data_IF_523489439667
#
_entry.id   IF_523489439667
#
_cell.length_a   1.000
_cell.length_b   1.000
_cell.length_c   1.000
_cell.angle_alpha   90.00
_cell.angle_beta   90.00
_cell.angle_gamma   90.00
#
_symmetry.space_group_name_H-M   'P 1'
#
loop_
_entity.id
_entity.type
_entity.pdbx_description
1 polymer ?
#
# COMPACT_ATOMS: atom_id res chain seq x y z
N UNK A 1 -15.46 -38.83 -0.81
CA UNK A 1 -14.35 -38.47 0.95
C UNK A 1 -15.03 -36.80 0.76
N UNK A 2 -15.74 -36.62 2.00
CA UNK A 2 -15.55 -35.55 2.44
C UNK A 2 -14.76 -34.60 2.65
N UNK A 3 -14.56 -33.37 2.42
CA UNK A 3 -13.34 -32.34 2.91
C UNK A 3 -13.48 -31.83 4.06
N UNK A 4 -12.88 -32.50 4.91
CA UNK A 4 -13.21 -31.87 6.47
C UNK A 4 -13.18 -30.49 6.64
N UNK A 5 -14.85 -29.83 7.48
CA UNK A 5 -14.56 -28.50 7.50
C UNK A 5 -13.74 -28.00 7.50
N UNK A 6 -12.77 -26.81 6.99
CA UNK A 6 -11.58 -26.19 7.22
C UNK A 6 -12.30 -25.31 8.48
N UNK A 7 -11.24 -25.91 9.51
CA UNK A 7 -11.30 -24.93 11.25
C UNK A 7 -10.79 -23.70 10.03
N UNK A 8 -11.29 -22.53 9.39
CA UNK A 8 -10.98 -21.15 9.13
C UNK A 8 -10.30 -20.72 10.53
N UNK A 9 -9.04 -19.63 10.30
CA UNK A 9 -8.63 -18.95 11.52
C UNK A 9 -9.26 -17.99 11.96
N UNK A 10 -10.13 -18.46 13.59
CA UNK A 10 -11.03 -17.37 14.29
C UNK A 10 -10.11 -16.74 15.14
N UNK A 11 -9.90 -15.72 15.32
CA UNK A 11 -9.27 -14.80 16.53
C UNK A 11 -10.37 -15.47 17.76
N UNK A 12 -9.82 -14.74 19.32
CA UNK A 12 -10.35 -14.65 20.68
C UNK A 12 -11.45 -13.96 20.74
N UNK A 13 -11.84 -13.42 19.66
CA UNK A 13 -13.30 -12.08 19.56
C UNK A 13 -14.02 -12.71 18.15
N UNK A 14 -14.14 -14.31 17.88
CA UNK A 14 -14.68 -15.12 16.44
C UNK A 14 -14.52 -14.23 15.21
N UNK A 15 -13.63 -13.61 14.67
CA UNK A 15 -13.43 -12.38 13.80
C UNK A 15 -12.78 -13.66 13.01
N UNK A 16 -13.75 -14.33 11.57
CA UNK A 16 -12.81 -14.96 10.39
C UNK A 16 -11.51 -14.16 10.26
N UNK A 17 -10.19 -14.35 10.30
CA UNK A 17 -8.80 -13.60 9.52
C UNK A 17 -8.97 -14.66 8.20
N UNK A 18 -9.18 -13.85 7.26
CA UNK A 18 -8.72 -14.02 5.89
C UNK A 18 -8.54 -13.16 4.99
N UNK A 19 -7.57 -12.71 5.34
CA UNK A 19 -6.34 -11.66 5.12
C UNK A 19 -5.12 -11.53 5.49
N UNK A 20 -4.27 -12.06 4.80
CA UNK A 20 -2.56 -12.20 4.90
C UNK A 20 -1.93 -10.42 4.56
N UNK A 21 -1.08 -10.10 5.15
CA UNK A 21 -0.22 -9.51 4.42
C UNK A 21 1.16 -9.88 4.58
N UNK A 22 2.15 -10.11 3.82
CA UNK A 22 3.19 -10.57 3.55
C UNK A 22 4.30 -9.60 3.29
N UNK A 23 5.11 -9.14 3.98
CA UNK A 23 6.96 -8.68 3.43
C UNK A 23 7.41 -9.63 3.01
N UNK A 24 8.16 -9.43 1.67
CA UNK A 24 8.82 -10.23 1.21
C UNK A 24 10.19 -9.88 1.35
N UNK A 25 10.27 -8.79 1.51
CA UNK A 25 12.11 -7.95 1.19
C UNK A 25 11.91 -6.70 2.61
N UNK A 26 13.22 -6.77 3.02
CA UNK A 26 13.46 -5.29 3.91
C UNK A 26 13.84 -4.46 3.40
N UNK A 27 14.19 -4.68 1.67
CA UNK A 27 14.79 -4.34 0.67
C UNK A 27 13.97 -2.83 0.33
N UNK A 28 14.95 -1.39 0.04
CA UNK A 28 14.22 -0.70 -0.70
C UNK A 28 15.04 -0.22 -1.98
N UNK A 29 14.42 0.57 -2.90
CA UNK A 29 15.39 1.38 -3.81
C UNK A 29 15.17 2.97 -2.68
N UNK A 30 14.19 3.29 -2.21
CA UNK A 30 14.15 4.73 -2.06
C UNK A 30 14.42 4.53 -0.66
N UNK A 31 14.82 5.85 0.10
CA UNK A 31 14.96 6.16 1.65
C UNK A 31 14.56 7.30 2.21
N UNK A 32 12.49 6.80 1.84
CA UNK A 32 11.53 8.12 2.41
C UNK A 32 12.03 8.45 3.60
N UNK A 33 12.38 9.67 4.18
CA UNK A 33 12.39 10.55 5.36
C UNK A 33 11.83 9.91 6.72
N UNK A 34 10.54 9.65 6.50
CA UNK A 34 9.60 9.09 7.12
C UNK A 34 9.59 7.86 7.90
N UNK A 35 10.82 7.10 6.97
CA UNK A 35 10.36 5.30 6.89
C UNK A 35 11.53 5.01 7.14
N UNK A 36 12.83 5.10 6.56
CA UNK A 36 14.12 4.69 6.67
C UNK A 36 15.13 5.50 6.87
N UNK A 37 16.03 5.29 7.69
CA UNK A 37 17.11 5.83 8.03
C UNK A 37 18.32 5.91 6.64
N UNK A 38 19.20 6.92 5.85
CA UNK A 38 19.85 6.75 4.99
C UNK A 38 21.07 5.23 4.75
N UNK A 39 21.24 5.31 5.85
CA UNK A 39 22.10 4.03 6.84
C UNK A 39 21.44 2.74 6.81
N UNK A 40 21.05 2.64 6.81
CA UNK A 40 19.11 1.50 6.73
C UNK A 40 20.48 -0.23 6.24
N UNK A 41 20.92 -0.31 7.67
CA UNK A 41 21.15 -1.83 7.72
C UNK A 41 20.07 -2.73 7.17
N UNK A 42 20.47 -3.68 5.80
CA UNK A 42 19.42 -4.50 6.39
C UNK A 42 19.54 -5.98 6.33
N UNK A 43 18.63 -7.37 6.81
CA UNK A 43 19.13 -8.41 7.60
C UNK A 43 19.99 -9.10 6.06
N UNK A 44 20.22 -10.10 6.59
CA UNK A 44 21.06 -10.87 5.74
C UNK A 44 20.23 -11.43 5.10
N UNK A 45 20.33 -12.24 3.76
CA UNK A 45 19.64 -12.89 3.14
C UNK A 45 19.03 -14.21 3.52
N UNK A 46 19.76 -15.12 4.18
CA UNK A 46 19.43 -16.66 5.23
C UNK A 46 18.50 -16.02 6.51
N UNK A 47 18.17 -14.44 6.98
CA UNK A 47 17.36 -14.08 7.91
C UNK A 47 16.14 -13.85 6.96
N UNK A 48 16.24 -14.03 5.90
CA UNK A 48 14.25 -13.45 5.38
C UNK A 48 13.94 -14.42 4.38
N UNK A 49 12.79 -14.71 4.57
CA UNK A 49 12.42 -15.72 3.66
C UNK A 49 12.41 -16.31 2.18
N UNK A 50 12.87 -16.86 1.88
CA UNK A 50 12.79 -17.62 0.04
C UNK A 50 11.42 -17.14 -0.93
N UNK A 51 11.67 -17.29 -1.58
CA UNK A 51 10.39 -16.68 -2.49
C UNK A 51 9.61 -18.47 -2.18
N UNK A 52 10.40 -19.35 -1.90
CA UNK A 52 9.48 -20.87 -1.95
C UNK A 52 8.88 -20.87 -0.87
N UNK A 53 10.00 -20.76 0.07
CA UNK A 53 9.06 -20.21 1.68
C UNK A 53 7.37 -19.32 1.48
N UNK A 54 7.53 -18.21 0.91
CA UNK A 54 6.90 -17.38 0.64
C UNK A 54 5.50 -18.11 0.16
N UNK A 55 6.09 -18.39 -0.65
CA UNK A 55 4.73 -19.23 -1.64
C UNK A 55 4.33 -20.76 -0.50
N UNK A 56 5.11 -21.03 -0.68
CA UNK A 56 4.48 -21.79 0.51
C UNK A 56 3.46 -21.78 1.79
N UNK A 57 4.49 -20.78 2.38
CA UNK A 57 2.90 -19.60 3.56
C UNK A 57 1.78 -19.62 2.85
N UNK A 58 1.98 -19.08 1.81
CA UNK A 58 0.39 -18.43 1.07
C UNK A 58 -1.12 -19.56 1.01
N UNK A 59 0.18 -20.39 0.45
CA UNK A 59 -0.69 -22.12 0.28
C UNK A 59 -1.33 -22.06 1.99
N UNK A 60 -0.63 -22.49 2.46
CA UNK A 60 -0.76 -23.20 3.53
C UNK A 60 -2.02 -21.49 4.41
N UNK A 61 -2.00 -20.64 4.39
CA UNK A 61 -2.63 -19.90 4.57
C UNK A 61 -3.96 -19.66 3.68
N UNK A 62 -4.03 -20.04 2.64
CA UNK A 62 -5.33 -20.31 2.04
C UNK A 62 -5.67 -21.55 2.26
N UNK A 63 -5.34 -22.42 2.24
CA UNK A 63 -5.96 -23.70 3.21
C UNK A 63 -6.58 -23.79 4.38
N UNK A 64 -6.08 -22.47 5.25
CA UNK A 64 -6.93 -22.40 6.65
C UNK A 64 -7.73 -21.21 6.44
N UNK A 65 -8.03 -20.90 4.86
CA UNK A 65 -9.25 -20.20 4.78
C UNK A 65 -9.21 -18.41 4.34
N UNK A 66 -7.71 -17.90 4.32
CA UNK A 66 -7.29 -16.64 4.02
C UNK A 66 -7.38 -16.54 2.38
N UNK A 67 -8.29 -15.56 1.51
CA UNK A 67 -8.58 -15.55 0.24
C UNK A 67 -7.81 -13.93 -0.25
N UNK A 68 -7.66 -13.35 0.78
CA UNK A 68 -6.84 -12.37 0.63
C UNK A 68 -5.31 -12.16 0.58
N UNK A 69 -4.54 -11.50 -0.19
CA UNK A 69 -3.31 -11.38 0.03
C UNK A 69 -2.67 -10.07 -0.40
N UNK A 70 -1.85 -9.27 0.57
CA UNK A 70 -1.26 -8.38 0.07
C UNK A 70 0.65 -8.54 0.49
N UNK A 71 0.97 -8.23 -1.02
CA UNK A 71 2.30 -8.75 -0.83
C UNK A 71 2.61 -6.91 -1.05
N UNK A 72 3.81 -7.30 -0.04
CA UNK A 72 4.61 -5.80 0.73
C UNK A 72 5.70 -6.14 0.87
N UNK A 73 6.82 -5.04 1.47
CA UNK A 73 8.02 -5.03 1.88
C UNK A 73 8.69 -3.83 2.27
N UNK A 74 9.73 -3.69 2.15
CA UNK A 74 10.75 -2.91 1.80
C UNK A 74 9.79 -2.25 0.53
N UNK A 75 10.19 -2.14 -0.79
CA UNK A 75 9.74 -2.80 -2.27
C UNK A 75 9.98 -3.81 -2.81
N UNK A 76 8.56 -4.70 -2.91
CA UNK A 76 8.71 -5.96 -3.12
C UNK A 76 9.12 -6.64 -4.59
N UNK A 77 8.91 -4.71 -5.50
CA UNK A 77 9.20 -4.92 -6.92
C UNK A 77 10.84 -5.09 -7.37
N UNK A 78 11.62 -4.72 -6.71
CA UNK A 78 13.34 -5.32 -6.07
C UNK A 78 13.56 -6.10 -6.28
N UNK A 79 12.98 -7.05 -5.68
CA UNK A 79 12.99 -8.38 -5.16
C UNK A 79 13.30 -9.34 -6.50
N UNK A 80 14.92 -9.91 -6.49
CA UNK A 80 15.07 -10.88 -7.64
C UNK A 80 14.09 -11.52 -7.63
N UNK A 81 13.79 -12.33 -8.96
CA UNK A 81 12.80 -12.94 -9.83
C UNK A 81 11.91 -12.97 -8.73
N UNK A 82 11.19 -11.88 -8.67
CA UNK A 82 9.59 -11.68 -8.11
C UNK A 82 8.64 -12.15 -9.04
N UNK A 83 8.94 -12.47 -10.68
CA UNK A 83 7.87 -12.46 -11.19
C UNK A 83 7.54 -14.42 -11.05
N UNK A 84 8.64 -14.53 -10.46
CA UNK A 84 8.05 -16.44 -10.16
C UNK A 84 7.66 -16.33 -9.11
N UNK A 85 7.38 -15.41 -7.82
CA UNK A 85 6.61 -15.80 -7.06
C UNK A 85 5.33 -15.37 -7.46
N UNK A 86 5.23 -13.97 -8.21
CA UNK A 86 3.47 -13.94 -8.53
C UNK A 86 2.83 -14.78 -9.66
N UNK A 87 3.63 -15.83 -10.53
CA UNK A 87 2.98 -16.52 -11.19
C UNK A 87 2.08 -18.15 -10.32
N UNK A 88 3.47 -18.21 -9.21
CA UNK A 88 3.41 -19.30 -8.58
C UNK A 88 1.63 -18.17 -7.63
N UNK A 89 1.54 -17.21 -7.08
CA UNK A 89 0.84 -17.08 -6.21
C UNK A 89 -0.68 -17.12 -7.23
N UNK A 90 -0.83 -16.60 -8.37
CA UNK A 90 -1.70 -16.22 -9.65
C UNK A 90 -2.35 -17.93 -9.32
N UNK A 91 -1.73 -19.08 -8.98
CA UNK A 91 -2.03 -20.34 -9.58
C UNK A 91 -2.60 -20.82 -8.10
N UNK A 92 -2.56 -20.23 -6.70
CA UNK A 92 -2.95 -20.51 -5.49
C UNK A 92 -4.93 -20.74 -6.07
N UNK A 93 -5.36 -21.95 -6.11
CA UNK A 93 -6.95 -22.02 -5.64
C UNK A 93 -7.27 -21.77 -4.41
N UNK A 94 -8.17 -20.91 -4.47
CA UNK A 94 -9.18 -20.46 -3.28
C UNK A 94 -8.36 -18.82 -2.70
N UNK A 95 -7.60 -18.45 -3.19
CA UNK A 95 -6.46 -17.03 -3.55
C UNK A 95 -7.45 -16.22 -4.01
N UNK A 96 -8.48 -15.19 -3.88
CA UNK A 96 -9.20 -14.26 -4.67
C UNK A 96 -9.05 -13.31 -4.57
N UNK A 97 -8.01 -12.39 -3.96
CA UNK A 97 -7.52 -11.47 -4.39
C UNK A 97 -5.91 -10.97 -3.80
N UNK A 98 -4.92 -10.82 -5.22
CA UNK A 98 -3.92 -10.31 -4.46
C UNK A 98 -3.52 -8.91 -4.98
N UNK A 99 -3.20 -8.23 -4.02
CA UNK A 99 -2.99 -6.32 -3.80
C UNK A 99 -1.11 -6.54 -3.41
N UNK A 100 -1.18 -5.38 -4.44
CA UNK A 100 0.55 -5.23 -4.41
C UNK A 100 0.29 -3.61 -3.47
N UNK A 101 1.55 -3.93 -2.99
CA UNK A 101 1.71 -2.04 -2.29
C UNK A 101 2.96 -1.84 -2.97
N UNK A 102 3.51 -0.56 -3.68
CA UNK A 102 4.95 -0.74 -3.93
C UNK A 102 5.12 0.84 -4.18
N UNK A 103 6.63 1.26 -4.19
CA UNK A 103 6.75 2.44 -4.39
C UNK A 103 6.72 3.11 -5.89
N UNK A 104 6.19 2.24 -7.13
CA UNK A 104 5.75 2.49 -8.43
C UNK A 104 7.40 2.48 -9.41
N UNK A 105 8.74 2.76 -8.32
CA UNK A 105 9.68 2.70 -9.23
C UNK A 105 9.93 1.47 -10.49
N UNK A 106 9.39 0.74 -10.35
CA UNK A 106 9.70 -0.86 -10.91
C UNK A 106 8.47 -1.06 -11.38
N UNK A 107 7.80 -0.56 -11.44
CA UNK A 107 6.10 -0.80 -11.77
C UNK A 107 6.30 -1.12 -13.09
N UNK A 108 6.76 -0.05 -14.34
CA UNK A 108 6.49 -0.42 -15.43
C UNK A 108 7.08 -1.55 -16.28
N UNK A 109 8.07 -2.09 -15.93
CA UNK A 109 8.85 -2.76 -16.40
C UNK A 109 7.83 -4.45 -16.21
N UNK A 110 6.93 -4.11 -14.81
CA UNK A 110 6.24 -5.55 -13.86
C UNK A 110 4.69 -5.45 -14.10
N UNK A 111 4.20 -4.56 -14.91
CA UNK A 111 2.49 -4.17 -15.37
C UNK A 111 1.98 -5.28 -15.60
N UNK A 112 2.58 -5.45 -16.88
CA UNK A 112 2.21 -7.10 -17.80
C UNK A 112 2.30 -8.52 -16.35
N UNK A 113 3.55 -8.48 -15.99
CA UNK A 113 3.20 -9.72 -15.72
C UNK A 113 2.32 -9.64 -14.53
N UNK A 114 2.09 -8.66 -13.65
CA UNK A 114 1.28 -8.44 -12.83
C UNK A 114 0.07 -8.68 -12.62
N UNK A 115 -0.16 -7.95 -13.86
CA UNK A 115 -1.70 -8.32 -14.87
C UNK A 115 -1.95 -9.34 -14.77
N UNK A 116 -1.09 -10.78 -15.79
CA UNK A 116 -1.20 -11.82 -16.04
C UNK A 116 -1.19 -12.61 -14.79
N UNK A 117 -0.74 -12.75 -13.50
CA UNK A 117 -0.57 -13.19 -12.05
C UNK A 117 -1.47 -12.91 -11.24
N UNK A 118 -2.79 -12.37 -11.62
CA UNK A 118 -4.02 -12.05 -11.70
C UNK A 118 -4.05 -11.02 -10.56
N UNK A 119 -3.25 -10.01 -10.21
CA UNK A 119 -2.72 -9.19 -9.61
C UNK A 119 -4.30 -8.17 -9.58
N UNK A 120 -5.15 -8.30 -8.55
CA UNK A 120 -6.56 -7.18 -8.92
C UNK A 120 -6.05 -5.73 -8.16
N UNK A 121 -5.46 -5.34 -7.80
CA UNK A 121 -4.96 -4.00 -6.84
C UNK A 121 -3.68 -4.00 -6.96
N UNK A 122 -3.42 -2.55 -6.98
CA UNK A 122 -2.01 -1.80 -6.84
C UNK A 122 -2.13 -0.83 -6.01
N UNK A 123 -1.72 -0.55 -4.64
CA UNK A 123 -1.66 0.67 -4.00
C UNK A 123 -0.52 0.71 -4.55
N UNK A 124 0.19 2.07 -4.95
CA UNK A 124 1.40 2.84 -4.78
C UNK A 124 1.32 4.04 -4.00
N UNK A 125 2.90 4.07 -3.68
CA UNK A 125 3.34 5.02 -2.73
C UNK A 125 3.71 6.46 -3.56
N UNK A 126 2.83 7.71 -3.46
CA UNK A 126 3.44 9.36 -3.81
C UNK A 126 3.36 10.12 -2.94
N UNK A 127 3.81 10.52 -2.78
CA UNK A 127 3.68 11.69 -1.80
C UNK A 127 4.48 13.12 -2.27
N UNK A 128 4.56 13.57 -3.38
CA UNK A 128 4.50 14.41 -4.25
C UNK A 128 4.32 14.38 -5.81
N UNK A 129 3.81 15.60 -6.40
CA UNK A 129 3.80 16.04 -7.68
C UNK A 129 5.01 16.27 -8.44
N UNK A 130 5.26 17.27 -7.46
CA UNK A 130 6.66 17.87 -7.60
C UNK A 130 7.86 16.94 -7.59
N UNK A 131 8.73 17.20 -8.64
CA UNK A 131 10.15 15.81 -9.01
C UNK A 131 11.11 16.72 -8.11
N UNK A 132 11.31 17.61 -7.38
CA UNK A 132 12.03 18.38 -6.43
C UNK A 132 11.79 17.77 -5.38
N UNK A 133 10.72 17.99 -5.00
CA UNK A 133 9.93 17.70 -3.24
C UNK A 133 9.96 16.15 -3.22
N UNK A 134 9.40 15.58 -4.66
CA UNK A 134 9.50 14.08 -4.42
C UNK A 134 10.83 13.78 -4.15
N UNK A 135 11.78 14.16 -4.97
CA UNK A 135 13.36 13.92 -4.34
C UNK A 135 13.81 14.46 -3.55
N UNK A 136 13.71 15.01 -2.41
CA UNK A 136 13.38 15.11 -0.88
C UNK A 136 12.85 14.38 -0.16
N UNK A 137 11.75 14.32 -0.21
CA UNK A 137 10.88 12.79 0.71
C UNK A 137 11.62 11.64 0.40
N UNK A 138 11.79 11.21 -0.71
CA UNK A 138 12.42 9.76 -1.07
C UNK A 138 13.80 9.37 -1.20
N UNK A 139 14.85 10.99 -1.22
CA UNK A 139 16.29 10.85 -1.62
C UNK A 139 16.73 10.50 -2.65
N UNK A 140 16.27 9.13 -2.77
CA UNK A 140 16.76 8.20 -4.14
C UNK A 140 15.32 8.03 -5.30
N UNK A 141 14.36 8.26 -4.90
CA UNK A 141 13.62 8.30 -5.99
C UNK A 141 13.41 9.13 -7.40
N UNK A 142 12.66 8.60 -7.86
CA UNK A 142 12.45 9.59 -9.12
C UNK A 142 11.10 9.13 -9.74
N UNK A 143 10.40 10.24 -10.07
CA UNK A 143 9.22 10.44 -9.92
C UNK A 143 8.57 10.50 -11.50
N UNK A 144 9.64 10.51 -12.31
CA UNK A 144 9.33 10.13 -14.01
C UNK A 144 8.94 8.40 -14.08
N UNK A 145 9.83 7.69 -13.41
CA UNK A 145 9.77 5.83 -13.54
C UNK A 145 8.40 5.99 -12.86
N UNK A 146 7.84 6.24 -11.38
CA UNK A 146 6.59 6.59 -11.23
C UNK A 146 5.25 6.56 -12.02
N UNK A 147 5.27 8.10 -12.35
CA UNK A 147 4.40 8.28 -13.75
C UNK A 147 4.51 7.33 -15.09
N UNK A 148 5.39 6.69 -15.22
CA UNK A 148 5.22 5.73 -16.22
C UNK A 148 4.91 4.83 -15.56
N UNK A 149 5.44 4.57 -14.38
CA UNK A 149 4.53 3.38 -13.89
C UNK A 149 3.26 3.19 -13.70
N UNK A 150 2.41 4.01 -12.91
CA UNK A 150 1.25 4.16 -13.24
C UNK A 150 0.90 4.11 -14.72
N UNK A 151 1.17 4.95 -15.81
CA UNK A 151 0.38 4.51 -16.97
C UNK A 151 0.87 3.13 -17.40
N UNK A 152 1.51 2.90 -17.59
CA UNK A 152 2.05 1.41 -17.84
C UNK A 152 0.89 0.52 -17.02
N UNK A 153 0.28 0.59 -16.19
CA UNK A 153 -0.36 -0.20 -15.33
C UNK A 153 -2.21 0.23 -15.70
N UNK A 154 -2.18 1.46 -16.34
CA UNK A 154 -3.65 1.63 -16.47
C UNK A 154 -3.36 0.91 -18.26
N UNK A 155 -2.58 1.21 -18.98
CA UNK A 155 -2.09 0.73 -20.38
C UNK A 155 -2.35 -0.99 -19.96
N UNK A 156 -2.13 -1.52 -19.21
CA UNK A 156 -2.13 -3.05 -18.75
C UNK A 156 -3.85 -3.14 -18.65
N UNK A 157 -4.45 -2.28 -18.14
CA UNK A 157 -5.94 -2.66 -18.07
C UNK A 157 -6.35 -2.51 -16.11
N UNK A 158 -5.21 -2.03 -15.56
CA UNK A 158 -5.76 -2.16 -13.99
C UNK A 158 -6.65 -0.97 -13.89
N UNK A 159 -7.93 -1.58 -13.29
CA UNK A 159 -9.15 -0.40 -13.18
C UNK A 159 -8.95 -0.21 -11.59
N UNK A 160 -8.43 -0.96 -10.79
CA UNK A 160 -8.29 -0.64 -9.34
C UNK A 160 -7.11 -0.09 -8.81
N UNK A 161 -6.31 1.05 -9.30
CA UNK A 161 -5.04 1.81 -8.46
C UNK A 161 -5.38 2.97 -7.70
N UNK A 162 -4.61 2.40 -6.55
CA UNK A 162 -5.08 3.54 -5.59
C UNK A 162 -3.55 4.43 -5.35
N UNK A 163 -3.61 5.59 -4.85
CA UNK A 163 -2.33 6.39 -4.39
C UNK A 163 -2.76 6.26 -2.79
N UNK A 164 -0.94 6.12 -2.42
CA UNK A 164 -1.00 6.40 -0.31
C UNK A 164 -0.12 7.13 -0.79
N UNK A 165 -0.35 8.01 0.10
CA UNK A 165 0.17 9.57 0.35
C UNK A 165 0.44 9.76 1.88
N UNK A 166 1.76 9.74 2.46
CA UNK A 166 2.12 10.30 3.60
C UNK A 166 1.76 11.70 3.54
N UNK A 167 1.44 12.67 4.02
CA UNK A 167 1.18 14.41 4.23
C UNK A 167 2.10 14.24 5.52
N UNK A 168 2.72 15.59 5.35
CA UNK A 168 3.78 15.92 6.62
C UNK A 168 3.65 17.65 6.32
N UNK A 169 3.24 18.44 7.08
CA UNK A 169 2.57 19.48 7.61
C UNK A 169 4.37 20.44 7.33
N UNK A 170 3.95 21.44 6.57
CA UNK A 170 4.59 22.25 5.86
C UNK A 170 5.59 21.96 4.87
N UNK A 171 5.57 20.90 4.77
CA UNK A 171 6.48 19.90 3.55
C UNK A 171 6.23 19.45 2.17
N UNK A 172 4.75 18.86 2.58
CA UNK A 172 3.65 18.41 1.05
C UNK A 172 2.12 18.30 1.79
N UNK A 173 2.40 18.72 2.38
CA UNK A 173 0.56 18.98 2.40
C UNK A 173 -0.38 20.19 1.79
N UNK A 174 0.43 21.17 1.01
CA UNK A 174 -0.02 21.79 0.38
C UNK A 174 -0.38 21.39 -1.41
N UNK A 175 0.27 19.87 -1.47
CA UNK A 175 -0.35 19.10 -2.51
C UNK A 175 -1.56 18.65 -2.73
N UNK A 176 -2.07 18.45 -1.18
CA UNK A 176 -3.07 17.25 -1.11
C UNK A 176 -4.55 17.74 -1.81
N UNK A 177 -4.37 18.77 -2.45
CA UNK A 177 -5.69 19.17 -3.28
C UNK A 177 -5.01 18.78 -5.18
N UNK A 178 -4.18 18.72 -5.21
CA UNK A 178 -3.27 18.78 -6.45
C UNK A 178 -3.22 17.13 -6.85
N UNK A 179 -3.23 16.46 -5.14
CA UNK A 179 -2.58 14.76 -5.51
C UNK A 179 -4.51 14.09 -6.03
N UNK A 180 -5.60 14.69 -4.77
CA UNK A 180 -6.65 14.57 -5.22
C UNK A 180 -7.35 14.47 -7.01
N UNK A 181 -6.84 15.65 -7.53
CA UNK A 181 -6.92 15.94 -8.43
C UNK A 181 -6.18 15.25 -9.65
N UNK A 182 -5.23 14.83 -9.75
CA UNK A 182 -4.57 13.78 -10.00
C UNK A 182 -4.97 12.68 -10.06
N UNK A 183 -5.42 11.82 -8.91
CA UNK A 183 -6.20 10.83 -9.20
C UNK A 183 -7.31 10.68 -9.69
N UNK A 184 -8.45 11.89 -9.55
CA UNK A 184 -9.44 12.09 -10.13
C UNK A 184 -9.08 11.82 -12.17
N UNK A 185 -8.22 12.06 -12.39
CA UNK A 185 -7.81 12.40 -13.68
C UNK A 185 -7.53 10.95 -14.37
N UNK A 186 -7.38 10.34 -13.60
CA UNK A 186 -6.35 9.10 -13.48
C UNK A 186 -7.12 7.60 -13.31
N UNK A 187 -8.32 8.34 -12.68
CA UNK A 187 -9.49 7.53 -12.42
C UNK A 187 -8.99 6.32 -11.69
N UNK A 188 -8.23 7.07 -10.11
CA UNK A 188 -7.83 6.36 -9.45
C UNK A 188 -8.26 6.49 -7.89
N UNK A 189 -8.30 5.76 -6.53
CA UNK A 189 -8.44 6.25 -5.22
C UNK A 189 -7.44 6.74 -4.60
N UNK A 190 -7.13 7.57 -3.72
CA UNK A 190 -6.12 8.26 -2.85
C UNK A 190 -6.70 8.09 -1.65
N UNK A 191 -5.40 7.41 -0.84
CA UNK A 191 -5.61 7.46 0.78
C UNK A 191 -4.67 8.19 1.60
N UNK A 192 -5.07 9.35 2.31
CA UNK A 192 -3.81 9.70 2.79
C UNK A 192 -3.54 9.16 4.29
N UNK A 193 -2.68 9.31 4.68
CA UNK A 193 -1.91 8.07 5.79
C UNK A 193 -0.89 9.23 6.53
N UNK A 194 -2.00 9.90 8.11
CA UNK A 194 -0.76 10.23 8.96
C UNK A 194 0.38 9.74 9.14
N UNK A 195 1.49 10.20 9.52
CA UNK A 195 3.00 9.68 9.52
C UNK A 195 2.97 9.12 11.00
N UNK A 196 3.34 7.62 10.83
CA UNK A 196 3.40 6.92 12.37
C UNK A 196 4.98 6.94 12.79
N UNK A 197 5.34 6.82 13.73
CA UNK A 197 6.35 6.68 14.28
C UNK A 197 6.98 5.05 14.22
N UNK A 198 7.46 5.13 13.13
CA UNK A 198 7.63 3.71 12.49
C UNK A 198 9.00 3.79 12.68
N UNK A 199 10.06 2.80 13.50
CA UNK A 199 11.38 2.40 13.43
C UNK A 199 12.04 3.88 14.24
N UNK A 200 13.60 3.55 14.33
CA UNK A 200 14.84 4.45 14.58
C UNK A 200 15.20 5.45 13.24
N UNK A 201 14.60 6.41 13.35
CA UNK A 201 14.27 7.34 12.19
C UNK A 201 15.03 8.78 12.69
N UNK A 202 16.02 9.61 12.09
CA UNK A 202 16.12 10.66 12.46
C UNK A 202 15.22 11.64 12.50
N UNK A 203 14.31 11.67 11.91
CA UNK A 203 12.90 12.74 11.06
C UNK A 203 12.51 13.03 13.14
N UNK A 204 11.74 14.15 12.79
CA UNK A 204 11.22 14.96 14.08
C UNK A 204 9.36 15.05 13.70
N UNK A 205 8.87 13.63 13.49
CA UNK A 205 7.53 13.27 13.40
C UNK A 205 6.66 14.47 13.75
N UNK A 206 7.14 15.39 15.11
CA UNK A 206 5.86 15.85 15.49
C UNK A 206 5.96 17.59 15.02
N UNK A 207 7.11 17.96 14.59
CA UNK A 207 7.40 18.89 13.53
C UNK A 207 6.60 18.80 12.15
N UNK A 208 6.33 17.86 11.84
CA UNK A 208 5.54 17.72 10.31
C UNK A 208 4.40 16.99 10.74
N UNK A 209 3.93 16.73 11.92
CA UNK A 209 2.70 15.61 11.91
C UNK A 209 1.32 16.62 11.79
N UNK A 210 0.59 16.54 10.67
CA UNK A 210 -0.58 16.84 10.38
C UNK A 210 -1.74 15.65 10.69
N UNK A 211 -2.72 16.20 11.33
CA UNK A 211 -3.88 15.12 11.56
C UNK A 211 -4.58 14.80 10.36
N UNK A 212 -5.43 13.52 10.10
CA UNK A 212 -6.06 13.62 9.35
C UNK A 212 -7.56 14.10 9.12
N UNK A 213 -8.05 14.81 10.44
CA UNK A 213 -9.42 15.13 10.16
C UNK A 213 -8.67 16.96 9.68
N UNK A 214 -7.83 17.73 9.92
CA UNK A 214 -7.27 18.74 9.34
C UNK A 214 -7.60 18.76 7.95
N UNK A 215 -7.04 17.35 7.16
CA UNK A 215 -6.87 17.51 5.78
C UNK A 215 -8.19 17.07 5.34
N UNK A 216 -9.09 16.45 5.90
CA UNK A 216 -10.29 16.15 5.59
C UNK A 216 -11.02 17.87 5.42
N UNK A 217 -10.76 18.38 6.39
CA UNK A 217 -11.37 19.89 6.84
C UNK A 217 -10.99 20.67 5.53
N UNK A 218 -9.69 20.68 4.94
CA UNK A 218 -9.08 21.88 4.19
C UNK A 218 -9.83 21.19 2.52
N UNK A 219 -10.22 19.80 2.74
CA UNK A 219 -9.98 19.12 0.91
C UNK A 219 -11.85 19.45 0.95
N UNK A 220 -12.85 19.24 2.54
CA UNK A 220 -14.36 19.85 2.15
C UNK A 220 -14.51 20.80 1.96
N UNK A 221 -13.68 22.05 2.00
CA UNK A 221 -13.37 23.00 1.63
C UNK A 221 -13.46 23.48 0.14
N UNK A 222 -13.30 22.44 -0.45
CA UNK A 222 -12.84 22.27 -2.13
C UNK A 222 -13.60 21.32 -2.80
N UNK A 223 -14.27 20.50 -2.19
CA UNK A 223 -14.60 18.95 -2.63
C UNK A 223 -16.09 18.61 -2.07
N UNK A 224 -16.86 18.29 -2.72
CA UNK A 224 -18.13 17.84 -1.84
C UNK A 224 -17.98 16.38 -1.57
N UNK A 225 -17.69 16.29 -0.24
CA UNK A 225 -17.25 14.94 -0.22
C UNK A 225 -18.63 14.01 0.74
N UNK A 226 -18.63 12.78 0.82
CA UNK A 226 -19.59 12.19 0.64
C UNK A 226 -19.37 10.94 2.12
N UNK A 227 -19.66 10.72 2.93
CA UNK A 227 -19.12 9.76 3.90
C UNK A 227 -19.50 8.42 3.12
N UNK A 228 -18.70 7.70 3.13
CA UNK A 228 -19.19 6.13 2.43
C UNK A 228 -19.23 5.10 3.12
N UNK A 229 -19.95 4.08 3.29
CA UNK A 229 -19.52 2.60 3.70
C UNK A 229 -18.49 1.66 3.34
N UNK A 230 -17.71 2.07 2.22
CA UNK A 230 -17.42 1.32 1.06
C UNK A 230 -15.77 1.20 2.21
N UNK A 231 -15.27 -0.16 2.35
CA UNK A 231 -13.85 -0.61 2.80
C UNK A 231 -12.86 -1.40 1.52
N UNK A 232 -11.73 -1.45 2.04
CA UNK A 232 -10.97 -2.01 1.16
C UNK A 232 -10.23 -3.16 1.79
N UNK A 233 -11.37 -3.27 3.38
CA UNK A 233 -10.35 -4.77 4.19
C UNK A 233 -8.97 -3.94 4.76
N UNK A 234 -8.94 -2.80 4.96
CA UNK A 234 -7.56 -2.09 5.76
C UNK A 234 -8.02 -0.86 6.58
N UNK A 235 -7.83 -0.44 7.72
CA UNK A 235 -7.58 0.81 8.46
C UNK A 235 -8.69 1.80 7.60
N UNK A 236 -8.57 1.87 5.73
CA UNK A 236 -9.04 3.17 6.20
C UNK A 236 -10.07 3.70 5.96
N UNK A 237 -10.85 5.02 6.12
CA UNK A 237 -11.98 5.33 6.63
C UNK A 237 -12.10 6.04 4.89
N UNK A 238 -13.26 5.95 4.47
CA UNK A 238 -13.60 6.37 3.03
C UNK A 238 -14.87 7.90 2.97
N UNK A 239 -14.45 8.32 1.85
CA UNK A 239 -15.35 9.64 1.48
C UNK A 239 -15.35 9.49 -0.36
N UNK A 240 -16.54 9.26 -0.41
CA UNK A 240 -16.69 9.39 -2.23
C UNK A 240 -17.29 11.32 -2.35
N UNK A 241 -16.13 11.15 -3.71
CA UNK A 241 -16.32 12.15 -4.00
C UNK A 241 -17.50 12.61 -5.30
N UNK A 242 -18.55 13.39 -4.78
CA UNK A 242 -19.44 13.71 -5.11
C UNK A 242 -19.51 14.01 -7.24
N UNK A 243 -20.23 12.82 -7.69
CA UNK A 243 -20.13 12.79 -9.37
C UNK A 243 -18.48 12.01 -9.88
N UNK A 244 -18.21 11.85 -9.04
CA UNK A 244 -16.84 11.08 -9.40
C UNK A 244 -16.69 9.64 -9.25
N UNK A 245 -15.94 9.06 -9.44
CA UNK A 245 -15.68 7.30 -9.14
C UNK A 245 -14.82 7.61 -8.39
N UNK A 246 -13.98 8.72 -8.14
CA UNK A 246 -12.96 8.93 -6.96
C UNK A 246 -13.17 8.75 -5.29
N UNK A 247 -12.02 7.50 -4.54
CA UNK A 247 -12.37 7.58 -3.24
C UNK A 247 -11.54 8.09 -2.58
N UNK A 248 -11.81 8.72 -1.45
CA UNK A 248 -10.12 9.67 -0.51
C UNK A 248 -10.61 8.84 0.76
N UNK A 249 -9.42 8.00 0.90
CA UNK A 249 -9.65 7.38 2.40
C UNK A 249 -8.62 8.16 3.35
N UNK A 250 -8.64 7.47 4.96
CA UNK A 250 -7.85 8.47 5.97
C UNK A 250 -7.48 7.61 6.01
N UNK A 251 -6.32 7.20 6.50
CA UNK A 251 -5.75 6.35 7.94
C UNK A 251 -5.11 6.94 8.62
N UNK A 252 -5.82 6.89 9.95
CA UNK A 252 -5.23 7.66 11.04
C UNK A 252 -4.02 6.96 11.63
N UNK A 253 -3.15 7.48 12.24
CA UNK A 253 -2.23 6.70 13.43
C UNK A 253 -2.83 5.91 14.45
N UNK A 254 -2.89 4.46 13.93
CA UNK A 254 -3.53 3.24 14.87
C UNK A 254 -2.50 2.97 16.22
N UNK A 255 -1.44 3.81 17.04
CA UNK A 255 -0.72 4.02 17.95
C UNK A 255 -1.81 5.02 18.89
N UNK A 256 -2.18 5.84 18.75
CA UNK A 256 -3.30 6.43 19.43
C UNK A 256 -4.88 5.96 18.78
N UNK A 257 -5.82 5.65 17.93
CA UNK A 257 -6.67 5.66 17.71
C UNK A 257 -7.49 4.08 18.12
N UNK A 258 -6.41 3.31 18.19
CA UNK A 258 -7.08 1.54 18.63
C UNK A 258 -6.41 0.68 19.68
N UNK A 259 -6.84 0.74 20.97
CA UNK A 259 -5.76 -0.51 21.69
C UNK A 259 -5.54 -1.57 20.79
N UNK A 260 -4.34 -1.73 20.95
CA UNK A 260 -4.02 -3.22 20.33
C UNK A 260 -4.32 -4.00 21.38
N UNK A 261 -4.70 -5.37 20.10
CA UNK A 261 -5.09 -6.43 20.71
C UNK A 261 -3.93 -6.99 21.71
N UNK A 262 -2.57 -6.71 21.15
CA UNK A 262 -1.12 -7.33 21.94
C UNK A 262 -0.92 -6.45 23.41
N UNK A 263 -1.66 -5.18 23.72
CA UNK A 263 -1.50 -4.56 24.81
C UNK A 263 -2.18 -5.09 25.64
#
# INVERSE_FOLDING_TARGET
MQNPPSLGLIDQFHRKINYLRLSITDRCDFRCVYCMNEDMQFLPRDEVLSLEESLRLVKIFTSLGVTKLRVTGGEPLVRKNIAWLFEGLGQIEGLKEIVLTTNGSQLAHHAHMLKMSRVKRINISLDSLDPMLFKKITRTGDLDKVMLGIDEAIKEGFSNLKLNTVLMKDVNDHEAMDLVNFAINKKMDISFIEEMPLGAINHKRKDTFISNDEVLKKLQAHFNLIPTTFTSGGPAKYWQIANQSTKIGFISCLLYTSPSPRD
#
